data_IF_910704692126
#
_entry.id   IF_910704692126
#
_cell.length_a   1.000
_cell.length_b   1.000
_cell.length_c   1.000
_cell.angle_alpha   90.00
_cell.angle_beta   90.00
_cell.angle_gamma   90.00
#
_symmetry.space_group_name_H-M   'P 1'
#
loop_
_entity.id
_entity.type
_entity.pdbx_description
1 polymer ?
#
# COMPACT_ATOMS: atom_id res chain seq x y z
N UNK A 1 11.62 -14.50 0.48
CA UNK A 1 10.33 -14.68 1.03
C UNK A 1 9.51 -13.20 0.61
N UNK A 2 8.82 -13.93 0.16
CA UNK A 2 7.43 -12.25 -0.10
C UNK A 2 7.16 -11.72 0.97
N UNK A 3 6.70 -10.28 1.03
CA UNK A 3 6.04 -9.32 2.12
C UNK A 3 4.94 -8.75 1.38
N UNK A 4 3.96 -8.81 2.07
CA UNK A 4 2.64 -8.42 2.01
C UNK A 4 2.24 -6.93 2.23
N UNK A 5 2.65 -5.74 1.78
CA UNK A 5 1.68 -4.48 2.03
C UNK A 5 0.47 -4.28 1.99
N UNK A 6 -0.51 -4.10 3.48
CA UNK A 6 -2.09 -4.15 3.23
C UNK A 6 -2.16 -2.79 4.12
N UNK A 7 -2.48 -1.61 3.08
CA UNK A 7 -2.96 -0.69 3.43
C UNK A 7 -4.61 -0.47 3.30
N UNK A 8 -5.55 0.21 3.96
CA UNK A 8 -6.44 0.63 4.19
C UNK A 8 -6.69 2.41 4.18
N UNK A 9 -7.20 3.00 3.08
CA UNK A 9 -7.77 4.02 3.18
C UNK A 9 -8.68 4.37 3.64
N UNK A 10 -9.39 4.59 4.80
CA UNK A 10 -10.58 5.32 5.57
C UNK A 10 -10.94 6.31 5.51
N UNK A 11 -10.50 7.36 5.51
CA UNK A 11 -11.09 8.70 4.94
C UNK A 11 -10.02 9.30 3.54
N UNK A 12 -10.44 10.06 2.89
CA UNK A 12 -9.64 10.62 2.02
C UNK A 12 -10.51 12.26 2.50
N UNK A 13 -9.22 12.74 3.10
CA UNK A 13 -9.17 14.28 3.92
C UNK A 13 -9.30 15.54 2.84
N UNK A 14 -8.43 14.70 1.70
CA UNK A 14 -7.74 15.66 0.53
C UNK A 14 -7.77 15.42 -0.74
N UNK A 15 -8.89 14.90 -1.54
CA UNK A 15 -8.78 14.85 -2.61
C UNK A 15 -7.69 14.55 -3.70
N UNK A 16 -7.26 16.04 -3.55
CA UNK A 16 -6.33 16.66 -4.38
C UNK A 16 -4.96 16.11 -4.27
N UNK A 17 -4.75 16.03 -3.05
CA UNK A 17 -3.22 15.57 -2.25
C UNK A 17 -3.26 13.98 -2.65
N UNK A 18 -4.65 13.35 -2.34
CA UNK A 18 -4.46 11.88 -2.31
C UNK A 18 -4.54 11.29 -3.56
N UNK A 19 -5.28 12.31 -4.55
CA UNK A 19 -5.25 12.00 -5.80
C UNK A 19 -3.73 11.96 -6.48
N UNK A 20 -3.51 13.09 -6.26
CA UNK A 20 -2.01 13.24 -6.94
C UNK A 20 -1.16 11.80 -6.33
N UNK A 21 -1.20 11.63 -4.93
CA UNK A 21 -0.44 10.41 -4.52
C UNK A 21 -0.78 9.05 -5.00
N UNK A 22 -2.25 8.67 -5.42
CA UNK A 22 -2.38 7.46 -6.18
C UNK A 22 -1.35 7.45 -7.42
N UNK A 23 -1.63 8.75 -8.29
CA UNK A 23 -1.15 8.70 -9.37
C UNK A 23 0.43 8.64 -9.54
N UNK A 24 1.31 9.48 -8.77
CA UNK A 24 2.73 8.97 -8.50
C UNK A 24 3.63 7.67 -7.76
N UNK A 25 2.54 6.99 -6.95
CA UNK A 25 3.34 6.43 -5.92
C UNK A 25 3.40 5.15 -6.94
N UNK A 26 2.38 4.59 -7.83
CA UNK A 26 3.09 3.33 -8.70
C UNK A 26 4.48 3.16 -9.35
N UNK A 27 4.45 4.31 -10.05
CA UNK A 27 6.27 4.08 -10.32
C UNK A 27 7.10 4.15 -9.58
N UNK A 28 6.96 4.59 -8.16
CA UNK A 28 7.90 4.45 -7.52
C UNK A 28 8.54 2.95 -6.83
N UNK A 29 6.59 2.47 -6.98
CA UNK A 29 6.36 0.92 -6.14
C UNK A 29 7.69 -0.64 -7.45
N UNK A 30 6.93 -0.28 -8.62
CA UNK A 30 7.51 -0.75 -9.99
C UNK A 30 9.38 -0.44 -9.91
N UNK A 31 9.89 0.38 -9.26
CA UNK A 31 10.92 0.90 -9.30
C UNK A 31 11.82 0.18 -8.37
N UNK A 32 10.83 -0.49 -7.05
CA UNK A 32 11.59 -0.98 -6.10
C UNK A 32 10.98 -2.93 -6.27
N UNK A 33 10.24 -3.25 -7.30
CA UNK A 33 10.21 -4.06 -7.72
C UNK A 33 8.67 -4.84 -6.68
N UNK A 34 7.93 -3.93 -7.19
CA UNK A 34 6.94 -4.40 -6.00
C UNK A 34 5.86 -4.79 -6.71
N UNK A 35 4.45 -5.49 -6.75
CA UNK A 35 3.53 -5.57 -7.55
C UNK A 35 1.96 -5.34 -7.09
N UNK A 36 1.20 -4.40 -7.91
CA UNK A 36 -0.13 -4.39 -7.19
C UNK A 36 -1.00 -5.50 -6.87
N UNK A 37 -1.15 -6.34 -6.08
CA UNK A 37 -1.99 -7.08 -6.12
C UNK A 37 -3.91 -6.98 -5.89
N UNK A 38 -4.01 -5.93 -5.54
CA UNK A 38 -5.10 -5.53 -4.95
C UNK A 38 -5.43 -3.90 -4.91
N UNK A 39 -6.62 -3.32 -5.44
CA UNK A 39 -6.06 -2.01 -5.83
C UNK A 39 -7.26 -1.61 -5.84
N UNK A 40 -7.92 -1.12 -4.67
CA UNK A 40 -9.34 -0.58 -4.44
C UNK A 40 -10.40 -1.36 -4.87
N UNK A 41 -10.09 -2.56 -5.20
CA UNK A 41 -11.38 -3.50 -5.61
C UNK A 41 -12.52 -3.29 -4.59
N UNK A 42 -13.72 -3.98 -5.05
CA UNK A 42 -14.94 -4.35 -4.29
C UNK A 42 -14.41 -5.28 -2.89
N UNK A 43 -15.24 -4.82 -1.99
CA UNK A 43 -14.95 -6.09 -1.10
C UNK A 43 -16.16 -6.15 -0.35
N UNK A 44 -16.35 -7.41 0.54
CA UNK A 44 -17.12 -8.16 0.96
C UNK A 44 -16.99 -8.83 2.58
N UNK A 45 -17.25 -8.33 3.20
CA UNK A 45 -17.08 -8.78 4.61
C UNK A 45 -17.64 -10.04 5.15
N UNK A 46 -17.53 -11.05 5.43
CA UNK A 46 -17.95 -12.18 5.46
C UNK A 46 -18.08 -12.94 7.10
N UNK A 47 -17.37 -11.88 7.71
CA UNK A 47 -17.25 -12.02 9.40
C UNK A 47 -16.98 -10.86 10.27
N UNK A 48 -17.82 -10.56 11.32
CA UNK A 48 -17.40 -9.60 11.85
C UNK A 48 -17.43 -8.22 11.93
N UNK A 49 -17.18 -6.92 12.53
CA UNK A 49 -17.64 -5.77 12.80
C UNK A 49 -16.84 -4.46 11.68
N UNK A 50 -16.71 -5.15 10.81
CA UNK A 50 -15.51 -4.29 10.32
C UNK A 50 -16.16 -3.66 8.87
N UNK A 51 -15.93 -2.49 8.70
CA UNK A 51 -16.55 -1.46 7.38
C UNK A 51 -15.17 -0.91 6.46
N UNK A 52 -14.21 -2.20 5.67
CA UNK A 52 -13.44 -1.56 4.67
C UNK A 52 -13.91 -0.80 4.08
N UNK A 53 -13.07 0.37 3.54
CA UNK A 53 -13.37 1.35 2.37
C UNK A 53 -12.86 1.13 1.23
N UNK A 54 -11.44 1.35 1.26
CA UNK A 54 -10.64 0.81 0.47
C UNK A 54 -9.33 0.12 1.05
N UNK A 55 -9.10 -0.82 0.13
CA UNK A 55 -7.92 -1.85 0.67
C UNK A 55 -7.30 -1.61 -0.55
N UNK A 56 -5.93 -1.58 -0.58
CA UNK A 56 -4.74 -1.99 -1.24
C UNK A 56 -3.48 -2.83 -0.98
N UNK A 57 -3.14 -3.79 -1.90
CA UNK A 57 -2.14 -4.65 -1.26
C UNK A 57 -1.20 -4.72 -2.46
N UNK A 58 0.02 -4.65 -1.90
CA UNK A 58 1.43 -4.57 -3.04
C UNK A 58 2.36 -5.69 -2.44
N UNK A 59 2.81 -6.48 -3.28
CA UNK A 59 3.73 -7.38 -3.07
C UNK A 59 5.26 -7.07 -3.26
N UNK A 60 5.75 -7.41 -2.47
CA UNK A 60 7.16 -6.72 -2.24
C UNK A 60 8.13 -8.33 -2.47
N UNK A 61 9.12 -8.57 -3.43
CA UNK A 61 10.28 -9.97 -2.83
C UNK A 61 10.42 -10.15 -1.47
N UNK A 62 10.93 -9.65 -0.94
CA UNK A 62 11.56 -9.40 0.39
C UNK A 62 11.55 -8.25 1.04
N UNK A 63 11.34 -8.40 2.73
CA UNK A 63 11.07 -7.14 3.83
C UNK A 63 12.00 -6.04 3.23
N UNK A 64 13.54 -7.11 2.72
CA UNK A 64 14.79 -5.81 2.34
C UNK A 64 14.18 -4.74 1.42
N UNK A 65 13.58 -5.37 0.24
CA UNK A 65 13.17 -4.43 -0.95
C UNK A 65 11.70 -3.61 -0.40
N UNK A 66 10.86 -3.90 0.32
CA UNK A 66 9.80 -3.03 1.22
C UNK A 66 10.60 -1.90 1.71
N UNK A 67 11.51 -2.36 2.68
CA UNK A 67 12.25 -1.53 3.48
C UNK A 67 13.34 -0.12 2.41
N UNK A 68 13.78 -0.52 1.54
CA UNK A 68 14.15 0.29 0.20
C UNK A 68 13.42 1.21 -0.39
N UNK A 69 12.18 0.25 -0.57
CA UNK A 69 11.12 1.58 -1.38
C UNK A 69 11.02 2.34 -0.37
N UNK A 70 10.03 1.59 0.96
CA UNK A 70 9.70 2.45 1.98
C UNK A 70 10.51 4.25 2.60
N UNK A 71 12.09 3.35 2.35
CA UNK A 71 12.88 4.59 2.53
C UNK A 71 13.47 5.05 1.45
N UNK A 72 13.03 5.22 0.49
CA UNK A 72 13.75 5.44 -0.54
C UNK A 72 13.45 7.33 -1.07
N UNK A 73 14.56 8.11 -1.46
CA UNK A 73 13.89 9.15 -1.43
C UNK A 73 12.62 9.65 -2.52
N UNK A 74 12.81 8.81 -3.21
CA UNK A 74 11.42 8.50 -4.55
C UNK A 74 10.06 8.47 -3.85
N UNK A 75 10.01 7.65 -2.68
CA UNK A 75 8.81 7.55 -2.23
C UNK A 75 8.63 8.15 -0.78
N UNK A 76 9.72 8.80 -0.85
CA UNK A 76 9.82 10.20 0.67
C UNK A 76 9.17 11.21 0.38
N UNK A 77 9.78 11.32 -1.24
CA UNK A 77 8.92 12.58 -1.76
C UNK A 77 7.52 12.74 -1.89
N UNK A 78 6.74 11.56 -2.44
CA UNK A 78 5.03 11.58 -2.66
C UNK A 78 4.78 11.10 -1.09
N UNK A 79 5.36 10.34 -0.18
CA UNK A 79 4.69 10.63 1.07
C UNK A 79 3.55 11.51 1.66
N UNK A 80 4.21 12.79 1.69
CA UNK A 80 3.33 13.54 2.36
C UNK A 80 2.07 13.67 1.44
N UNK A 81 2.27 13.57 0.84
CA UNK A 81 0.29 13.69 -0.04
C UNK A 81 0.08 12.67 0.24
N UNK A 82 0.14 11.42 0.65
CA UNK A 82 -0.45 10.02 1.66
C UNK A 82 -1.05 10.82 2.82
N UNK A 83 -0.19 11.09 3.46
CA UNK A 83 -0.15 11.64 5.27
C UNK A 83 -1.02 13.03 5.29
N UNK A 84 -1.20 13.66 4.23
CA UNK A 84 -1.74 15.15 4.14
C UNK A 84 -3.17 14.79 3.52
N UNK A 85 -3.10 13.73 2.71
CA UNK A 85 -4.74 13.49 1.82
C UNK A 85 -5.49 12.32 2.40
N UNK A 86 -5.10 11.32 3.03
CA UNK A 86 -5.75 11.15 3.44
C UNK A 86 -5.39 9.86 5.11
N UNK A 87 -6.79 9.33 5.81
CA UNK A 87 -6.38 8.81 6.75
C UNK A 87 -6.32 7.47 6.81
N UNK A 88 -4.79 7.12 6.97
CA UNK A 88 -4.74 5.33 6.31
C UNK A 88 -3.88 4.51 7.31
N UNK A 89 -4.14 2.96 7.39
CA UNK A 89 -3.72 2.28 8.34
C UNK A 89 -2.82 1.21 7.04
N UNK A 90 -1.61 1.10 7.39
CA UNK A 90 -0.68 0.18 6.61
C UNK A 90 0.11 -0.80 7.73
N UNK A 91 0.14 -1.91 6.75
CA UNK A 91 0.90 -3.16 7.74
C UNK A 91 1.47 -4.14 6.79
N UNK A 92 3.08 -4.44 6.87
CA UNK A 92 3.70 -5.42 6.15
C UNK A 92 3.68 -6.46 6.58
N UNK A 93 3.26 -7.62 5.76
CA UNK A 93 3.04 -9.14 6.54
C UNK A 93 4.22 -9.79 5.51
N UNK A 94 5.09 -10.84 6.16
CA UNK A 94 5.01 -11.43 5.44
C UNK A 94 4.69 -12.90 5.34
N UNK A 95 4.86 -13.33 3.93
CA UNK A 95 4.04 -14.56 3.30
C UNK A 95 4.53 -15.43 3.76
N UNK A 96 3.87 -16.48 3.43
CA UNK A 96 4.21 -18.06 4.18
C UNK A 96 5.21 -18.60 3.27
N UNK A 97 5.91 -19.25 3.31
CA UNK A 97 7.66 -19.24 3.19
C UNK A 97 7.52 -20.62 2.22
N UNK A 98 7.20 -20.72 0.76
CA UNK A 98 7.13 -21.75 -0.19
C UNK A 98 7.59 -23.01 0.02
N UNK A 99 6.60 -23.99 0.68
CA UNK A 99 7.10 -25.74 0.69
C UNK A 99 7.12 -26.47 -0.23
N UNK A 100 8.66 -27.31 -0.43
CA UNK A 100 8.83 -27.50 -1.25
C UNK A 100 9.31 -29.07 -1.69
#
# INVERSE_FOLDING_TARGET
>A
MSVYMIVEAKEVTDKGKYGEYIQKVPQTIEKFGGTYLVRGGNTKVVSGDWDPKRVIIVQFESMEKFDAWWNSPEYRAVAPLREQGARTNAVVIEGVCPSH
#
